data_IF_414163352742
#
_entry.id   IF_414163352742
#
_cell.length_a   1.000
_cell.length_b   1.000
_cell.length_c   1.000
_cell.angle_alpha   90.00
_cell.angle_beta   90.00
_cell.angle_gamma   90.00
#
_symmetry.space_group_name_H-M   'P 1'
#
loop_
_entity.id
_entity.type
_entity.pdbx_description
1 polymer ?
#
# COMPACT_ATOMS: atom_id res chain seq x y z
N UNK A 1 -27.24 12.66 5.17
CA UNK A 1 -27.20 11.42 5.71
C UNK A 1 -26.81 10.00 5.01
N UNK A 2 -28.27 9.54 4.70
CA UNK A 2 -27.81 8.83 3.57
C UNK A 2 -27.43 8.68 2.30
N UNK A 3 -27.87 10.03 2.03
CA UNK A 3 -27.14 10.42 0.68
C UNK A 3 -25.37 10.05 0.52
N UNK A 4 -25.47 11.31 1.67
CA UNK A 4 -23.85 11.27 1.93
C UNK A 4 -23.01 9.92 1.83
N UNK A 5 -23.90 8.88 2.64
CA UNK A 5 -23.09 7.26 2.25
C UNK A 5 -23.44 6.70 0.96
N UNK A 6 -24.28 6.94 0.69
CA UNK A 6 -24.79 6.55 -1.05
C UNK A 6 -23.90 7.21 -1.69
N UNK A 7 -23.29 8.40 -1.86
CA UNK A 7 -22.64 9.52 -2.71
C UNK A 7 -20.95 8.63 -2.58
N UNK A 8 -20.50 8.53 -1.25
CA UNK A 8 -19.22 7.86 -0.80
C UNK A 8 -19.24 6.86 -1.01
N UNK A 9 -19.88 5.53 -1.24
CA UNK A 9 -20.24 4.27 -1.92
C UNK A 9 -20.03 4.40 -3.61
N UNK A 10 -20.79 5.23 -3.80
CA UNK A 10 -20.49 5.54 -5.81
C UNK A 10 -19.08 5.98 -5.79
N UNK A 11 -18.80 6.72 -5.30
CA UNK A 11 -17.41 7.35 -5.29
C UNK A 11 -16.29 5.96 -5.18
N UNK A 12 -16.29 5.57 -4.70
CA UNK A 12 -15.67 4.35 -3.75
C UNK A 12 -15.50 3.35 -5.09
N UNK A 13 -16.41 2.91 -5.08
CA UNK A 13 -16.64 2.09 -6.73
C UNK A 13 -16.60 2.37 -7.81
N UNK A 14 -16.23 3.76 -7.95
CA UNK A 14 -15.96 4.39 -9.23
C UNK A 14 -13.99 4.53 -8.97
N UNK A 15 -13.29 4.51 -7.64
CA UNK A 15 -12.03 4.42 -7.57
C UNK A 15 -11.03 3.14 -7.65
N UNK A 16 -10.07 3.34 -7.99
CA UNK A 16 -9.18 2.55 -7.63
C UNK A 16 -8.86 2.74 -6.50
N UNK A 17 -8.26 4.07 -6.07
CA UNK A 17 -7.58 4.44 -5.08
C UNK A 17 -8.73 4.59 -3.87
N UNK A 18 -8.40 4.43 -2.35
CA UNK A 18 -9.00 4.71 -1.48
C UNK A 18 -9.33 5.87 -1.23
N UNK A 19 -11.04 5.95 -1.50
CA UNK A 19 -11.37 7.70 -1.30
C UNK A 19 -11.16 8.10 0.73
N UNK A 20 -10.63 9.18 0.30
CA UNK A 20 -10.68 10.20 1.67
C UNK A 20 -12.26 9.82 2.50
N UNK A 21 -11.86 9.83 4.04
CA UNK A 21 -12.98 9.41 4.95
C UNK A 21 -13.29 10.44 6.05
N UNK A 22 -14.48 10.19 6.62
CA UNK A 22 -14.39 11.32 7.45
C UNK A 22 -14.20 10.59 8.91
N UNK A 23 -13.10 11.00 10.03
CA UNK A 23 -13.19 10.08 11.21
C UNK A 23 -13.88 9.76 11.72
N UNK A 24 -15.24 10.40 11.74
CA UNK A 24 -16.64 10.26 12.54
C UNK A 24 -17.59 9.37 11.72
N UNK A 25 -17.24 8.87 10.50
CA UNK A 25 -18.41 8.35 9.34
C UNK A 25 -18.60 7.04 9.88
N UNK A 26 -18.36 6.27 10.47
CA UNK A 26 -18.88 5.23 10.68
C UNK A 26 -19.44 5.30 12.08
N UNK A 27 -19.78 5.87 13.30
CA UNK A 27 -20.49 6.18 14.34
C UNK A 27 -21.37 7.05 13.47
N UNK A 28 -21.85 7.93 12.45
CA UNK A 28 -22.59 8.49 11.82
C UNK A 28 -23.27 7.01 10.77
N UNK A 29 -22.61 6.50 10.82
CA UNK A 29 -23.41 5.43 10.06
C UNK A 29 -24.44 4.27 10.93
N UNK A 30 -23.81 3.96 12.17
CA UNK A 30 -24.37 3.06 13.10
C UNK A 30 -25.39 3.88 13.78
N UNK A 31 -25.49 5.16 13.83
CA UNK A 31 -26.79 6.20 14.40
C UNK A 31 -28.21 6.12 13.52
N UNK A 32 -27.92 5.79 11.96
CA UNK A 32 -28.44 5.95 11.17
C UNK A 32 -28.81 5.13 11.19
N UNK A 33 -28.47 3.70 11.22
CA UNK A 33 -29.03 2.29 11.16
C UNK A 33 -29.62 2.00 12.35
N UNK A 34 -29.51 2.78 13.66
CA UNK A 34 -30.35 2.21 14.55
C UNK A 34 -31.62 3.34 14.93
N UNK A 35 -31.24 4.43 14.28
CA UNK A 35 -32.70 4.97 14.15
C UNK A 35 -33.42 4.62 13.11
N UNK A 36 -33.27 4.32 11.99
CA UNK A 36 -34.18 3.49 10.88
C UNK A 36 -34.46 2.40 11.00
N UNK A 37 -33.91 1.20 12.14
CA UNK A 37 -34.39 -0.33 12.86
C UNK A 37 -35.66 0.24 13.66
N UNK A 38 -35.37 1.24 14.43
CA UNK A 38 -36.11 1.21 15.33
C UNK A 38 -37.32 1.85 14.87
N UNK A 39 -37.05 3.10 13.84
CA UNK A 39 -38.84 3.52 13.31
C UNK A 39 -39.58 1.57 12.60
N UNK A 40 -38.47 1.29 12.07
CA UNK A 40 -39.21 0.05 11.00
C UNK A 40 -39.87 -0.65 11.86
N UNK A 41 -39.57 -1.25 13.00
CA UNK A 41 -39.91 -2.11 14.58
C UNK A 41 -41.41 -0.94 14.75
N UNK A 42 -41.65 -0.09 15.21
CA UNK A 42 -42.30 0.51 16.15
C UNK A 42 -43.64 0.94 14.76
N UNK A 43 -43.50 0.88 13.43
CA UNK A 43 -44.85 0.96 12.50
C UNK A 43 -45.42 -0.01 12.19
N UNK A 44 -47.00 0.22 12.90
CA UNK A 44 -48.02 -0.64 13.01
C UNK A 44 -49.03 -0.85 11.82
N UNK A 45 -48.55 0.29 10.74
CA UNK A 45 -49.03 0.11 9.79
C UNK A 45 -48.50 -1.37 8.34
N UNK A 46 -48.96 -2.25 8.42
CA UNK A 46 -48.19 -3.48 7.54
C UNK A 46 -47.47 -3.12 6.02
N UNK A 47 -48.32 -1.83 5.33
CA UNK A 47 -47.97 -1.70 4.15
C UNK A 47 -46.74 -0.54 4.29
N UNK A 48 -46.97 0.12 4.87
CA UNK A 48 -45.79 1.25 5.62
C UNK A 48 -44.52 0.51 5.96
N UNK A 49 -44.82 -0.82 7.06
CA UNK A 49 -43.73 -1.34 7.63
C UNK A 49 -42.85 -1.75 6.30
N UNK A 50 -43.64 -2.99 5.76
CA UNK A 50 -42.90 -3.28 4.18
C UNK A 50 -42.37 -2.19 3.51
N UNK A 51 -42.24 -1.41 3.31
CA UNK A 51 -42.03 -0.03 2.37
C UNK A 51 -40.30 0.27 2.66
N UNK A 52 -40.29 -0.08 4.85
CA UNK A 52 -39.17 0.33 5.35
C UNK A 52 -38.47 -0.50 5.67
N UNK A 53 -39.12 -2.18 5.77
CA UNK A 53 -37.95 -3.00 5.62
C UNK A 53 -37.17 -2.68 3.79
N UNK A 54 -38.01 -2.83 3.04
CA UNK A 54 -37.16 -2.94 1.91
C UNK A 54 -36.48 -1.94 1.92
N UNK A 55 -36.19 -0.37 2.18
CA UNK A 55 -35.68 0.60 2.14
C UNK A 55 -34.40 0.37 3.33
N UNK A 56 -34.51 -0.42 4.33
CA UNK A 56 -33.79 -0.64 5.50
C UNK A 56 -32.60 -1.48 4.25
N UNK A 57 -33.06 -2.78 4.48
CA UNK A 57 -32.27 -3.66 3.89
C UNK A 57 -31.45 -2.98 2.35
N UNK A 58 -32.32 -2.44 1.57
CA UNK A 58 -30.73 -1.55 0.87
C UNK A 58 -29.96 -0.73 1.45
N UNK A 59 -30.79 0.03 2.37
CA UNK A 59 -29.19 0.51 3.38
C UNK A 59 -28.01 0.04 3.83
N UNK A 60 -28.54 -1.07 4.41
CA UNK A 60 -27.80 -2.45 4.90
C UNK A 60 -26.87 -2.84 4.06
N UNK A 61 -27.27 -2.83 2.13
CA UNK A 61 -26.59 -3.67 1.45
C UNK A 61 -25.65 -2.27 1.27
N UNK A 62 -25.84 -1.48 1.16
CA UNK A 62 -24.98 -0.18 0.83
C UNK A 62 -23.79 -0.04 2.00
N UNK A 63 -24.54 -0.27 3.05
CA UNK A 63 -23.26 -0.20 3.88
C UNK A 63 -22.16 -1.53 3.70
N UNK A 64 -22.50 -2.25 3.90
CA UNK A 64 -21.72 -3.79 3.70
C UNK A 64 -21.13 -3.60 2.49
N UNK A 65 -21.56 -3.16 1.37
CA UNK A 65 -20.88 -3.26 -0.12
C UNK A 65 -19.47 -2.21 0.29
N UNK A 66 -20.02 -1.08 0.91
CA UNK A 66 -18.93 -0.07 1.20
C UNK A 66 -17.49 -0.21 2.65
N UNK A 67 -18.15 -1.24 3.34
CA UNK A 67 -17.29 -2.05 4.21
C UNK A 67 -16.38 -2.90 3.40
N UNK A 68 -16.76 -3.44 2.43
CA UNK A 68 -16.28 -4.68 1.95
C UNK A 68 -15.42 -4.04 0.96
N UNK A 69 -15.75 -3.44 0.39
CA UNK A 69 -14.34 -2.57 -0.95
C UNK A 69 -13.47 -1.74 -0.42
N UNK A 70 -13.66 -0.86 0.89
CA UNK A 70 -12.56 -0.53 1.45
C UNK A 70 -11.84 -1.49 2.30
N UNK A 71 -12.33 -2.65 3.17
CA UNK A 71 -11.42 -3.51 3.61
C UNK A 71 -10.39 -3.82 2.29
N UNK A 72 -11.16 -4.91 1.33
CA UNK A 72 -10.07 -5.12 0.32
C UNK A 72 -8.79 -4.31 -0.05
N UNK A 73 -9.54 -2.77 -0.53
CA UNK A 73 -8.18 -1.51 -1.05
C UNK A 73 -7.15 -1.54 0.42
N UNK A 74 -7.52 -1.72 1.84
CA UNK A 74 -6.83 -1.44 2.89
C UNK A 74 -5.83 -2.97 2.96
N UNK A 75 -6.30 -4.24 2.44
CA UNK A 75 -5.70 -5.41 2.51
C UNK A 75 -4.73 -5.38 1.63
N UNK A 76 -5.15 -4.84 0.41
CA UNK A 76 -4.40 -5.06 -0.27
C UNK A 76 -3.31 -3.81 -0.54
N UNK A 77 -3.32 -2.50 0.50
CA UNK A 77 -2.45 -1.62 0.26
C UNK A 77 -1.17 -2.24 1.44
N UNK A 78 -1.74 -3.04 2.72
CA UNK A 78 -0.94 -3.34 3.01
C UNK A 78 0.17 -4.86 2.92
N UNK A 79 -0.69 -5.65 1.90
CA UNK A 79 0.15 -6.65 1.14
C UNK A 79 1.32 -5.61 0.16
N UNK A 80 1.29 -4.76 -0.49
CA UNK A 80 1.78 -4.29 -1.55
C UNK A 80 2.79 -2.96 -0.20
N UNK A 81 2.78 -2.56 0.71
CA UNK A 81 3.53 -1.96 1.55
C UNK A 81 3.76 -0.45 1.05
N UNK A 82 2.09 -0.30 0.52
CA UNK A 82 1.98 1.45 0.36
C UNK A 82 1.72 1.67 1.39
N UNK A 83 1.81 3.18 1.57
CA UNK A 83 1.64 3.95 2.84
C UNK A 83 -0.05 4.73 1.93
N UNK A 84 -0.84 4.38 3.30
CA UNK A 84 -2.46 5.18 3.17
C UNK A 84 -1.95 6.85 2.94
N UNK A 85 -2.69 7.32 1.69
CA UNK A 85 -1.98 8.66 1.30
C UNK A 85 -3.65 9.67 1.60
N UNK A 86 -4.65 9.13 1.96
CA UNK A 86 -5.88 9.32 2.43
C UNK A 86 -6.25 9.07 3.51
N UNK A 87 -7.38 10.20 4.11
CA UNK A 87 -7.96 10.34 5.69
C UNK A 87 -8.86 8.95 5.40
N UNK A 88 -8.30 8.10 6.64
CA UNK A 88 -9.16 7.29 7.07
C UNK A 88 -10.18 7.68 8.38
N UNK A 89 -11.08 6.49 7.96
CA UNK A 89 -11.89 6.49 9.63
C UNK A 89 -11.53 5.80 10.51
N UNK A 90 -11.67 6.40 12.06
CA UNK A 90 -11.13 5.90 13.15
C UNK A 90 -10.78 4.53 13.19
N UNK A 91 -11.46 3.57 12.61
CA UNK A 91 -11.89 1.86 13.16
C UNK A 91 -10.63 1.61 12.02
N UNK A 92 -10.82 2.42 10.48
CA UNK A 92 -10.11 1.87 9.39
C UNK A 92 -8.57 1.75 9.47
N UNK A 93 -7.95 2.89 10.32
CA UNK A 93 -6.70 3.20 10.98
C UNK A 93 -6.12 2.20 11.61
N UNK A 94 -7.05 1.65 12.62
CA UNK A 94 -6.81 0.82 13.42
C UNK A 94 -6.57 -0.51 13.16
N UNK A 95 -7.57 -0.93 12.25
CA UNK A 95 -7.45 -2.01 11.40
C UNK A 95 -6.50 -1.96 10.96
N UNK A 96 -6.15 -0.92 9.85
CA UNK A 96 -4.94 -0.82 9.01
C UNK A 96 -3.43 -1.38 9.63
N UNK A 97 -3.72 -0.33 10.80
CA UNK A 97 -2.15 -0.11 11.73
C UNK A 97 -1.98 -1.71 12.16
N UNK A 98 -3.21 -2.39 12.57
CA UNK A 98 -3.34 -3.90 13.33
C UNK A 98 -2.34 -4.84 12.58
N UNK A 99 -3.71 -4.60 11.20
CA UNK A 99 -2.91 -5.72 10.20
C UNK A 99 -1.19 -5.70 9.21
N UNK A 100 -1.04 -4.37 9.32
CA UNK A 100 0.31 -4.50 8.96
C UNK A 100 1.68 -4.54 9.99
N UNK A 101 1.13 -4.78 11.51
CA UNK A 101 1.82 -5.53 12.21
C UNK A 101 2.09 -6.61 12.29
N UNK A 102 1.36 -7.47 12.06
CA UNK A 102 0.46 -8.81 11.83
C UNK A 102 1.23 -9.23 10.53
N UNK A 103 1.28 -8.42 9.56
CA UNK A 103 1.44 -9.29 8.34
C UNK A 103 3.28 -8.78 8.39
N UNK A 104 3.61 -7.96 8.76
CA UNK A 104 5.33 -8.04 8.84
C UNK A 104 5.55 -8.77 9.92
N UNK A 105 4.81 -9.67 10.64
CA UNK A 105 5.45 -10.23 11.52
C UNK A 105 5.38 -11.68 10.57
N UNK A 106 4.17 -11.87 10.03
CA UNK A 106 4.34 -13.12 9.52
C UNK A 106 5.16 -13.38 8.71
N UNK A 107 5.46 -12.50 7.70
CA UNK A 107 6.01 -12.60 6.77
C UNK A 107 7.92 -12.69 7.62
N UNK A 108 8.50 -12.25 8.53
CA UNK A 108 9.75 -12.50 9.29
C UNK A 108 9.55 -13.69 9.90
N UNK A 109 8.31 -14.48 9.97
CA UNK A 109 8.43 -15.78 10.42
C UNK A 109 8.46 -16.89 8.99
N UNK A 110 7.96 -16.67 8.07
CA UNK A 110 8.30 -16.73 6.63
C UNK A 110 9.74 -17.02 6.17
N UNK A 111 10.32 -15.96 6.46
CA UNK A 111 11.31 -15.54 5.98
C UNK A 111 12.20 -14.36 6.54
N UNK A 112 13.25 -15.34 7.00
CA UNK A 112 14.73 -14.87 7.97
C UNK A 112 14.99 -13.47 7.28
N UNK A 113 15.33 -12.54 7.78
CA UNK A 113 16.37 -11.35 7.37
C UNK A 113 17.72 -11.61 6.22
N UNK A 114 17.86 -12.86 6.70
CA UNK A 114 18.88 -13.39 5.94
C UNK A 114 18.81 -14.32 4.55
N UNK A 115 16.98 -14.51 4.71
CA UNK A 115 16.15 -15.34 3.83
C UNK A 115 15.88 -13.69 2.21
N UNK A 116 15.68 -13.11 2.81
CA UNK A 116 15.38 -11.90 2.46
C UNK A 116 15.91 -10.62 1.42
N UNK A 117 17.00 -11.40 1.84
CA UNK A 117 18.16 -11.01 1.16
C UNK A 117 19.01 -11.54 -0.27
N UNK A 118 18.72 -12.75 0.26
CA UNK A 118 19.17 -13.56 -1.08
C UNK A 118 18.10 -13.68 -2.29
N UNK A 119 17.04 -13.44 -2.29
CA UNK A 119 15.74 -13.81 -2.74
C UNK A 119 15.33 -12.14 -4.00
N UNK A 120 15.61 -11.04 -3.44
CA UNK A 120 15.05 -10.36 -3.82
C UNK A 120 13.59 -9.79 -3.92
N UNK A 121 12.61 -10.92 -2.93
CA UNK A 121 11.31 -10.44 -3.08
C UNK A 121 10.87 -9.51 -2.39
N UNK A 122 11.38 -8.71 -1.38
CA UNK A 122 11.64 -7.89 -0.66
C UNK A 122 10.81 -6.37 -1.81
N UNK A 123 11.30 -7.02 -3.35
CA UNK A 123 11.10 -5.08 -4.40
C UNK A 123 9.67 -5.87 -5.07
N UNK A 124 9.31 -6.77 -5.15
CA UNK A 124 8.45 -7.40 -6.29
C UNK A 124 6.74 -7.17 -6.13
N UNK A 125 6.43 -7.03 -4.32
CA UNK A 125 5.15 -6.69 -4.02
C UNK A 125 4.69 -5.26 -3.40
N UNK A 126 4.75 -4.26 -4.62
CA UNK A 126 4.85 -2.74 -4.97
C UNK A 126 4.95 -2.21 -5.93
N UNK A 127 5.47 -2.66 -7.01
CA UNK A 127 5.52 -2.31 -8.42
C UNK A 127 4.47 -2.69 -9.43
N UNK A 128 2.96 -2.51 -9.03
CA UNK A 128 1.97 -2.33 -10.09
C UNK A 128 0.93 -1.03 -9.96
N UNK A 129 1.69 -0.05 -10.72
CA UNK A 129 0.20 1.05 -11.05
C UNK A 129 0.85 1.99 -10.22
N UNK A 130 1.99 3.12 -10.25
CA UNK A 130 1.45 4.27 -10.44
C UNK A 130 2.52 5.25 -11.41
N UNK A 131 2.18 5.36 -12.72
CA UNK A 131 3.18 6.58 -13.15
C UNK A 131 4.54 6.43 -13.28
N UNK A 132 5.25 6.51 -14.84
CA UNK A 132 6.18 7.38 -15.62
C UNK A 132 6.28 8.77 -14.64
N UNK A 133 7.46 8.47 -13.73
CA UNK A 133 7.78 9.68 -13.43
C UNK A 133 9.54 9.43 -12.53
N UNK A 134 10.45 9.23 -13.12
CA UNK A 134 11.69 9.53 -12.82
C UNK A 134 12.15 8.63 -11.69
N UNK A 135 12.38 7.84 -11.72
CA UNK A 135 12.99 7.24 -10.22
C UNK A 135 14.24 7.91 -10.38
N UNK A 136 14.39 8.87 -9.35
CA UNK A 136 16.01 9.24 -9.67
C UNK A 136 16.86 8.32 -8.77
N UNK A 137 17.66 7.77 -9.97
CA UNK A 137 18.88 6.56 -9.60
C UNK A 137 19.59 7.48 -8.91
N UNK A 138 19.69 7.37 -7.15
CA UNK A 138 20.59 7.53 -6.50
C UNK A 138 21.82 7.01 -7.23
N UNK A 139 22.80 7.91 -6.53
CA UNK A 139 24.27 7.55 -7.35
C UNK A 139 25.13 7.45 -6.27
N UNK A 140 26.18 6.38 -6.07
CA UNK A 140 27.02 6.78 -5.03
C UNK A 140 28.77 6.68 -5.64
N UNK A 141 29.60 7.53 -5.07
CA UNK A 141 31.19 6.98 -5.50
C UNK A 141 31.19 5.78 -4.47
N UNK A 142 32.10 4.99 -5.54
CA UNK A 142 33.03 4.20 -5.15
C UNK A 142 34.23 3.51 -5.71
N UNK A 143 35.02 3.15 -4.64
CA UNK A 143 36.50 2.80 -4.96
C UNK A 143 36.93 1.63 -5.56
N UNK A 144 37.20 0.92 -6.90
CA UNK A 144 38.02 -0.44 -7.09
C UNK A 144 38.68 -0.56 -6.32
N UNK A 145 38.79 -1.99 -5.50
CA UNK A 145 39.91 -2.86 -5.14
C UNK A 145 40.32 -3.72 -6.03
N UNK A 146 39.85 -4.13 -6.87
CA UNK A 146 40.19 -5.02 -7.72
C UNK A 146 39.31 -4.73 -9.54
N UNK A 147 40.54 -5.39 -10.28
CA UNK A 147 40.71 -5.05 -11.42
C UNK A 147 39.26 -5.68 -12.34
N UNK A 148 38.40 -5.12 -12.70
CA UNK A 148 37.21 -5.43 -13.35
C UNK A 148 37.11 -5.75 -14.92
N UNK A 149 37.68 -6.28 -15.48
CA UNK A 149 37.98 -7.08 -16.80
C UNK A 149 36.45 -6.63 -18.02
N UNK A 150 35.46 -7.07 -17.20
CA UNK A 150 34.39 -6.72 -17.72
C UNK A 150 33.70 -5.41 -17.75
N UNK A 151 32.68 -5.42 -18.92
CA UNK A 151 32.17 -3.78 -19.07
C UNK A 151 30.74 -4.04 -17.58
N UNK A 152 30.47 -2.79 -17.07
CA UNK A 152 29.20 -3.48 -15.70
C UNK A 152 28.25 -2.22 -16.18
N UNK A 153 26.95 -3.41 -16.41
CA UNK A 153 25.87 -2.93 -17.10
C UNK A 153 25.22 -1.62 -15.90
N UNK A 154 24.88 -0.69 -16.19
CA UNK A 154 24.54 0.40 -14.78
C UNK A 154 22.80 -0.13 -14.96
N UNK A 155 21.77 0.22 -13.94
CA UNK A 155 20.62 0.06 -13.84
C UNK A 155 19.99 1.21 -14.36
N UNK A 156 20.28 2.49 -14.73
CA UNK A 156 20.14 3.61 -15.83
C UNK A 156 20.60 2.86 -17.44
N UNK A 157 21.07 2.04 -17.57
CA UNK A 157 21.11 1.67 -18.86
C UNK A 157 22.34 2.17 -19.48
N UNK A 158 23.11 2.57 -18.55
CA UNK A 158 24.88 3.28 -19.15
C UNK A 158 25.58 1.72 -18.70
N UNK A 159 26.74 1.86 -19.21
CA UNK A 159 27.86 0.91 -19.92
C UNK A 159 28.81 1.69 -18.49
N UNK A 160 29.28 0.72 -17.88
CA UNK A 160 30.38 1.44 -16.71
C UNK A 160 31.58 0.22 -16.84
N UNK A 161 32.80 0.98 -16.81
CA UNK A 161 34.36 0.00 -17.20
C UNK A 161 34.66 -0.07 -18.11
N UNK A 162 36.01 -1.18 -18.55
CA UNK A 162 36.31 -1.73 -17.03
C UNK A 162 36.89 -0.73 -16.36
N UNK A 163 37.41 -1.23 -14.73
CA UNK A 163 37.94 -0.20 -13.95
C UNK A 163 39.30 -1.34 -13.20
N UNK A 164 40.65 -0.42 -12.88
CA UNK A 164 41.75 -0.77 -12.52
C UNK A 164 41.51 -0.89 -10.82
N UNK A 165 42.57 -1.03 -9.90
CA UNK A 165 42.69 -1.13 -8.59
C UNK A 165 42.61 0.61 -8.49
N UNK A 166 41.80 0.81 -7.43
CA UNK A 166 41.91 2.37 -6.82
C UNK A 166 41.22 3.23 -7.79
N UNK A 167 40.48 3.22 -8.71
CA UNK A 167 39.50 3.73 -9.78
C UNK A 167 38.63 4.27 -9.29
N UNK A 168 38.15 5.45 -9.10
CA UNK A 168 36.95 6.00 -8.43
C UNK A 168 36.27 6.18 -9.07
N UNK A 169 34.84 5.75 -9.16
CA UNK A 169 33.18 5.90 -10.48
C UNK A 169 32.15 6.25 -9.30
N UNK A 170 31.35 7.18 -10.34
CA UNK A 170 29.75 7.58 -9.49
C UNK A 170 28.97 6.14 -10.29
N UNK A 171 28.09 4.95 -9.72
CA UNK A 171 27.28 4.31 -10.61
C UNK A 171 26.32 4.33 -9.16
N UNK A 172 25.13 3.70 -9.94
CA UNK A 172 23.74 3.83 -9.39
C UNK A 172 24.21 2.65 -8.03
N UNK A 173 23.16 3.14 -6.56
CA UNK A 173 23.32 2.61 -5.73
C UNK A 173 23.13 1.22 -5.65
N UNK A 174 22.04 0.83 -6.48
CA UNK A 174 22.04 -0.65 -6.38
C UNK A 174 23.23 -1.53 -7.05
N UNK A 175 23.79 -1.24 -7.75
CA UNK A 175 25.14 -1.61 -8.69
C UNK A 175 26.24 -2.05 -7.55
N UNK A 176 26.39 -0.71 -6.84
CA UNK A 176 27.31 -0.46 -6.10
C UNK A 176 27.48 -1.51 -4.89
N UNK A 177 26.42 -1.62 -4.40
CA UNK A 177 26.02 -2.52 -3.31
C UNK A 177 26.92 -3.89 -3.65
N UNK A 178 25.85 -4.30 -5.14
CA UNK A 178 26.83 -5.75 -5.71
C UNK A 178 27.96 -5.85 -5.53
N UNK A 179 28.85 -4.80 -6.07
CA UNK A 179 30.58 -4.58 -6.25
C UNK A 179 30.89 -4.49 -4.90
N UNK A 180 30.11 -3.93 -3.71
CA UNK A 180 31.06 -3.42 -2.67
C UNK A 180 30.74 -5.24 -1.48
N UNK A 181 30.07 -5.72 -1.70
CA UNK A 181 29.57 -7.21 -1.11
C UNK A 181 30.56 -8.24 -1.45
N UNK A 182 30.77 -7.84 -3.39
CA UNK A 182 31.73 -8.99 -3.40
C UNK A 182 33.29 -8.28 -3.54
N UNK A 183 33.77 -7.55 -2.55
CA UNK A 183 34.82 -7.22 -2.54
C UNK A 183 35.49 -6.51 -3.65
N UNK A 184 35.07 -6.07 -4.55
CA UNK A 184 35.82 -5.79 -5.92
C UNK A 184 35.53 -4.02 -5.62
N UNK A 185 35.01 -3.67 -5.05
CA UNK A 185 34.93 -2.32 -4.48
C UNK A 185 34.53 -1.93 -3.05
N UNK A 186 34.84 -0.72 -2.74
CA UNK A 186 34.26 0.13 -1.61
C UNK A 186 33.59 1.28 -1.63
N UNK A 187 32.88 1.23 -0.55
CA UNK A 187 32.18 2.72 -0.33
C UNK A 187 33.21 3.88 -0.13
N UNK A 188 33.32 5.05 -0.83
CA UNK A 188 33.58 6.69 0.21
C UNK A 188 32.97 7.80 0.33
N UNK A 189 33.30 7.76 1.65
CA UNK A 189 32.62 9.09 2.37
C UNK A 189 33.07 10.03 1.39
N UNK A 190 32.52 10.93 0.75
CA UNK A 190 33.41 12.47 0.44
C UNK A 190 32.62 13.32 1.50
#
# INVERSE_FOLDING_TARGET
MFEKIHDKWKDERGSQKLTPMDEIFYSAMRDLLKKRTVKTKEEINPFIKKILEIRLDRIKYVINDLMQIRTKKLITMVMNREKVSANLAREEQDFYDRFSQIFELYRKEVFSPKDVAYTDISKMIGREIEEEGDEEIDYVPIRFIKRTKDRIQGLDGKTYGPFEPEDVCLIPKENAIGLVRREIAENIEM
#
